data_IF_152873369104
#
_entry.id   IF_152873369104
#
_cell.length_a   1.000
_cell.length_b   1.000
_cell.length_c   1.000
_cell.angle_alpha   90.00
_cell.angle_beta   90.00
_cell.angle_gamma   90.00
#
_symmetry.space_group_name_H-M   'P 1'
#
loop_
_entity.id
_entity.type
_entity.pdbx_description
1 polymer ?
#
# COMPACT_ATOMS: atom_id res chain seq x y z
N UNK A 1 -34.49 9.66 -2.02
CA UNK A 1 -33.16 10.26 -3.09
C UNK A 1 -32.94 9.27 -3.86
N UNK A 2 -33.18 9.21 -5.07
CA UNK A 2 -32.86 8.16 -6.35
C UNK A 2 -31.63 7.50 -6.41
N UNK A 3 -31.22 6.43 -6.81
CA UNK A 3 -29.82 5.50 -7.32
C UNK A 3 -29.31 6.71 -7.75
N UNK A 4 -29.80 7.56 -8.71
CA UNK A 4 -29.08 8.52 -9.56
C UNK A 4 -28.75 10.04 -8.78
N UNK A 5 -29.29 10.49 -7.89
CA UNK A 5 -28.97 11.69 -7.22
C UNK A 5 -27.40 10.70 -5.78
N UNK A 6 -27.47 9.63 -6.02
CA UNK A 6 -26.63 9.24 -5.10
C UNK A 6 -24.86 9.49 -5.79
N UNK A 7 -25.00 9.58 -7.27
CA UNK A 7 -23.88 9.41 -8.11
C UNK A 7 -23.57 10.33 -8.99
N UNK A 8 -24.29 11.86 -8.02
CA UNK A 8 -23.70 13.44 -8.76
C UNK A 8 -23.50 13.87 -7.20
N UNK A 9 -23.34 13.12 -6.31
CA UNK A 9 -22.53 13.72 -5.04
C UNK A 9 -20.92 13.66 -5.07
N UNK A 10 -20.09 14.61 -4.57
CA UNK A 10 -18.53 14.39 -4.36
C UNK A 10 -18.11 13.64 -3.64
N UNK A 11 -18.88 12.74 -2.54
CA UNK A 11 -18.89 12.19 -1.95
C UNK A 11 -19.33 9.95 -1.64
N UNK A 12 -19.37 9.98 -3.45
CA UNK A 12 -20.11 8.67 -3.32
C UNK A 12 -19.57 7.77 -2.97
N UNK A 13 -18.37 7.78 -2.66
CA UNK A 13 -17.24 6.85 -1.82
C UNK A 13 -18.15 6.49 -0.74
N UNK A 14 -18.50 7.38 0.75
CA UNK A 14 -19.17 7.32 1.59
C UNK A 14 -19.92 6.10 1.76
N UNK A 15 -20.89 5.70 0.60
CA UNK A 15 -22.10 4.39 0.47
C UNK A 15 -21.61 3.53 -0.39
N UNK A 16 -20.73 3.67 -1.07
CA UNK A 16 -20.44 2.95 -1.99
C UNK A 16 -20.03 1.41 -1.78
N UNK A 17 -20.79 0.87 -2.78
CA UNK A 17 -20.17 -0.90 -2.81
C UNK A 17 -19.02 -0.75 -4.09
N UNK A 18 -17.75 -1.20 -3.10
CA UNK A 18 -16.40 -1.63 -4.17
C UNK A 18 -16.18 -3.21 -4.26
N UNK A 19 -16.10 -3.47 -5.47
CA UNK A 19 -15.88 -4.62 -5.88
C UNK A 19 -14.48 -5.01 -6.00
N UNK A 20 -13.74 -5.77 -5.22
CA UNK A 20 -12.25 -5.38 -5.52
C UNK A 20 -12.15 -7.07 -6.32
N UNK A 21 -10.81 -6.48 -7.16
CA UNK A 21 -10.37 -7.55 -8.52
C UNK A 21 -9.11 -7.79 -8.08
N UNK A 22 -8.76 -9.25 -8.34
CA UNK A 22 -7.52 -9.92 -8.46
C UNK A 22 -7.01 -10.02 -9.71
N UNK A 23 -6.08 -9.02 -10.26
CA UNK A 23 -5.73 -9.15 -12.02
C UNK A 23 -5.63 -10.26 -12.29
N UNK A 24 -4.22 -10.96 -11.91
CA UNK A 24 -4.05 -12.33 -11.81
C UNK A 24 -4.98 -13.57 -11.80
N UNK A 25 -6.06 -13.54 -11.24
CA UNK A 25 -7.01 -14.51 -11.06
C UNK A 25 -8.34 -14.24 -11.90
N UNK A 26 -8.60 -12.87 -12.30
CA UNK A 26 -9.97 -12.50 -12.72
C UNK A 26 -10.37 -13.12 -14.17
N UNK A 27 -9.57 -12.56 -15.16
CA UNK A 27 -9.69 -13.11 -16.65
C UNK A 27 -8.54 -12.81 -17.24
N UNK A 28 -7.89 -14.32 -18.19
CA UNK A 28 -6.66 -14.29 -19.37
C UNK A 28 -7.27 -13.94 -20.37
N UNK A 29 -6.83 -12.71 -21.16
CA UNK A 29 -7.41 -12.78 -22.65
C UNK A 29 -5.63 -13.11 -23.90
N UNK A 30 -4.88 -13.08 -22.90
CA UNK A 30 -3.83 -13.65 -23.66
C UNK A 30 -2.91 -15.30 -24.13
N UNK A 31 -3.89 -16.10 -22.95
CA UNK A 31 -3.78 -17.44 -23.21
C UNK A 31 -2.66 -18.07 -22.10
N UNK A 32 -1.83 -16.51 -21.35
CA UNK A 32 -0.91 -17.39 -20.94
C UNK A 32 -0.89 -17.73 -19.64
N UNK A 33 -2.07 -18.07 -19.03
CA UNK A 33 -2.59 -18.37 -17.78
C UNK A 33 -2.69 -17.50 -16.94
N UNK A 34 -2.63 -15.79 -16.57
CA UNK A 34 -2.74 -15.06 -15.93
C UNK A 34 -3.41 -13.61 -16.53
N UNK A 35 -4.55 -13.80 -15.79
CA UNK A 35 -5.34 -12.57 -16.13
C UNK A 35 -4.65 -11.04 -16.27
N UNK A 36 -5.50 -10.33 -17.48
CA UNK A 36 -5.18 -8.85 -17.52
C UNK A 36 -5.70 -8.20 -17.73
N UNK A 37 -5.14 -6.81 -18.08
CA UNK A 37 -6.32 -5.71 -18.03
C UNK A 37 -7.52 -5.83 -19.11
N UNK A 38 -7.38 -6.53 -20.25
CA UNK A 38 -8.07 -6.71 -21.47
C UNK A 38 -9.65 -7.54 -20.62
N UNK A 39 -8.97 -8.53 -20.10
CA UNK A 39 -9.65 -9.36 -19.29
C UNK A 39 -10.52 -9.04 -18.34
N UNK A 40 -10.55 -8.03 -17.74
CA UNK A 40 -11.01 -6.89 -16.26
C UNK A 40 -12.02 -6.24 -17.40
N UNK A 41 -11.43 -5.13 -18.35
CA UNK A 41 -12.42 -4.40 -19.27
C UNK A 41 -13.59 -5.22 -19.71
N UNK A 42 -13.26 -6.41 -20.38
CA UNK A 42 -13.68 -7.07 -20.85
C UNK A 42 -15.69 -7.82 -19.89
N UNK A 43 -15.43 -8.06 -18.85
CA UNK A 43 -15.60 -8.49 -17.39
C UNK A 43 -16.37 -7.25 -17.12
N UNK A 44 -16.15 -5.55 -17.16
CA UNK A 44 -16.69 -4.82 -16.40
C UNK A 44 -18.94 -5.14 -17.11
N UNK A 45 -18.79 -5.05 -17.45
CA UNK A 45 -20.35 -4.90 -17.77
C UNK A 45 -21.34 -5.92 -16.94
N UNK A 46 -20.27 -7.29 -16.23
CA UNK A 46 -21.00 -8.14 -15.17
C UNK A 46 -20.81 -7.67 -14.41
N UNK A 47 -19.93 -6.45 -13.90
CA UNK A 47 -19.44 -6.34 -12.50
C UNK A 47 -20.21 -5.15 -12.39
N UNK A 48 -20.96 -4.25 -13.45
CA UNK A 48 -22.06 -3.35 -13.07
C UNK A 48 -22.91 -3.88 -13.07
N UNK A 49 -23.52 -5.16 -13.83
CA UNK A 49 -25.18 -5.62 -13.25
C UNK A 49 -24.94 -6.20 -11.84
N UNK A 50 -24.00 -6.66 -11.32
CA UNK A 50 -23.86 -6.60 -10.11
C UNK A 50 -24.52 -6.02 -8.81
N UNK A 51 -24.07 -4.41 -9.34
CA UNK A 51 -24.52 -3.18 -8.88
C UNK A 51 -23.68 -2.54 -8.09
N UNK A 52 -22.33 -2.84 -8.35
CA UNK A 52 -21.14 -2.30 -7.55
C UNK A 52 -21.16 -1.05 -8.38
N UNK A 53 -20.75 0.01 -7.38
CA UNK A 53 -20.23 1.32 -7.14
C UNK A 53 -18.81 1.69 -8.13
N UNK A 54 -18.03 0.71 -7.97
CA UNK A 54 -16.41 1.11 -8.29
C UNK A 54 -16.17 -0.58 -8.07
N UNK A 55 -15.00 -0.47 -9.37
CA UNK A 55 -14.14 -1.50 -9.12
C UNK A 55 -12.30 -1.16 -8.37
N UNK A 56 -12.31 -2.04 -7.28
CA UNK A 56 -10.85 -1.96 -6.67
C UNK A 56 -10.01 -2.71 -7.80
N UNK A 57 -8.84 -2.59 -8.26
CA UNK A 57 -7.89 -3.05 -8.91
C UNK A 57 -7.05 -3.13 -7.99
N UNK A 58 -6.49 -4.95 -7.18
CA UNK A 58 -5.53 -4.91 -7.28
C UNK A 58 -4.16 -4.74 -7.81
N UNK A 59 -2.49 -4.24 -7.25
CA UNK A 59 -1.07 -4.50 -8.30
C UNK A 59 -1.64 -4.94 -9.52
N UNK A 60 -1.06 -3.96 -10.67
CA UNK A 60 -0.63 -4.42 -11.56
C UNK A 60 0.52 -3.55 -11.91
N UNK A 61 1.31 -3.05 -11.91
CA UNK A 61 2.52 -1.80 -11.98
C UNK A 61 3.82 -3.09 -11.99
N UNK A 62 4.53 -2.54 -12.44
CA UNK A 62 5.86 -3.02 -12.36
C UNK A 62 6.18 -3.85 -11.16
N UNK A 63 6.51 -5.36 -11.32
CA UNK A 63 6.97 -6.13 -10.01
C UNK A 63 7.35 -7.33 -9.81
N UNK A 64 8.58 -7.77 -9.58
CA UNK A 64 9.22 -8.89 -9.69
C UNK A 64 8.29 -10.34 -9.28
N UNK A 65 7.31 -10.47 -8.76
CA UNK A 65 5.74 -11.01 -8.59
C UNK A 65 6.53 -11.65 -7.42
N UNK A 66 7.14 -11.29 -6.27
CA UNK A 66 7.10 -12.21 -5.18
C UNK A 66 6.68 -12.01 -4.32
N UNK A 67 5.78 -11.11 -4.00
CA UNK A 67 4.61 -10.74 -3.83
C UNK A 67 3.14 -10.65 -4.53
N UNK A 68 3.31 -10.96 -5.45
CA UNK A 68 2.29 -10.96 -6.80
C UNK A 68 2.00 -9.84 -6.92
N UNK A 69 2.96 -8.49 -6.83
CA UNK A 69 2.48 -7.40 -7.58
C UNK A 69 2.63 -6.43 -6.06
N UNK A 70 2.79 -6.81 -4.78
CA UNK A 70 2.90 -6.02 -3.70
C UNK A 70 4.37 -5.62 -3.75
N UNK A 71 5.61 -5.96 -4.31
CA UNK A 71 6.97 -5.52 -5.01
C UNK A 71 6.58 -4.71 -5.25
N UNK A 72 6.78 -3.40 -5.89
CA UNK A 72 6.49 -2.90 -6.84
C UNK A 72 8.04 -2.24 -6.77
N UNK A 73 8.48 -2.68 -8.75
CA UNK A 73 9.82 -2.15 -9.49
C UNK A 73 9.62 -0.75 -10.09
N UNK A 74 8.33 -0.57 -10.20
CA UNK A 74 8.37 0.94 -10.82
C UNK A 74 6.38 1.21 -10.63
N UNK A 75 6.38 2.04 -10.46
CA UNK A 75 4.94 2.90 -9.71
C UNK A 75 4.23 3.12 -10.56
N UNK A 76 4.64 3.61 -11.74
CA UNK A 76 3.75 4.23 -12.98
C UNK A 76 4.06 3.65 -14.33
N UNK A 77 4.60 2.45 -14.61
CA UNK A 77 4.38 1.68 -15.55
C UNK A 77 3.65 0.08 -15.03
N UNK A 78 2.71 -0.09 -15.81
CA UNK A 78 2.20 -1.59 -16.13
C UNK A 78 3.23 -2.71 -16.20
N UNK A 79 3.10 -4.09 -15.61
CA UNK A 79 3.57 -5.06 -15.69
C UNK A 79 2.98 -5.63 -17.18
N UNK A 80 4.23 -5.79 -17.87
CA UNK A 80 3.65 -6.32 -19.50
C UNK A 80 2.80 -7.98 -19.33
N UNK A 81 2.82 -8.73 -18.41
CA UNK A 81 1.99 -9.43 -17.87
C UNK A 81 0.43 -9.09 -18.15
N UNK A 82 0.47 -8.00 -17.23
CA UNK A 82 -1.04 -7.13 -17.68
C UNK A 82 -1.76 -7.25 -18.86
N UNK A 83 -0.65 -6.16 -19.51
CA UNK A 83 -1.06 -5.14 -20.61
C UNK A 83 -0.18 -3.90 -20.86
N UNK A 84 -0.90 -2.60 -21.07
CA UNK A 84 -0.04 -1.45 -21.15
C UNK A 84 -1.10 -0.32 -21.00
N UNK A 85 -0.45 1.08 -20.64
CA UNK A 85 -1.19 1.97 -20.13
C UNK A 85 -2.23 2.30 -21.35
N UNK A 86 -2.39 2.09 -22.90
CA UNK A 86 -3.69 2.11 -23.64
C UNK A 86 -4.23 1.56 -23.13
N UNK A 87 -4.37 0.05 -22.85
CA UNK A 87 -5.41 -1.07 -22.04
C UNK A 87 -5.86 -0.52 -20.62
N UNK A 88 -5.30 0.30 -20.14
CA UNK A 88 -5.35 0.78 -18.58
C UNK A 88 -6.44 1.64 -19.13
N UNK A 89 -6.07 2.74 -19.83
CA UNK A 89 -6.80 3.57 -19.93
C UNK A 89 -8.34 3.62 -21.04
N UNK A 90 -8.28 2.54 -22.01
CA UNK A 90 -9.33 2.15 -21.89
C UNK A 90 -10.32 1.18 -21.27
N UNK A 91 -9.75 0.65 -20.24
CA UNK A 91 -10.00 0.14 -19.13
C UNK A 91 -11.19 1.21 -18.15
N UNK A 92 -10.48 2.37 -17.98
CA UNK A 92 -11.08 3.37 -17.41
C UNK A 92 -12.09 3.51 -18.16
N UNK A 93 -11.67 4.41 -19.16
CA UNK A 93 -13.03 4.86 -20.01
C UNK A 93 -14.35 4.10 -20.02
N UNK A 94 -14.08 2.86 -20.41
CA UNK A 94 -15.37 1.60 -20.55
C UNK A 94 -16.30 1.71 -18.81
N UNK A 95 -15.04 1.31 -17.86
CA UNK A 95 -15.42 1.23 -17.00
C UNK A 95 -16.82 2.61 -16.44
N UNK A 96 -15.56 3.87 -16.36
CA UNK A 96 -16.94 4.91 -16.54
C UNK A 96 -18.01 4.80 -17.33
N UNK A 97 -18.09 4.67 -18.54
CA UNK A 97 -19.35 4.87 -19.55
C UNK A 97 -20.56 4.03 -18.84
N UNK A 98 -19.89 2.69 -18.17
CA UNK A 98 -20.96 1.84 -17.58
C UNK A 98 -21.06 2.39 -16.02
N UNK A 99 -20.74 3.75 -15.52
CA UNK A 99 -20.85 4.58 -14.29
C UNK A 99 -20.50 4.02 -13.34
N UNK A 100 -19.19 2.97 -13.42
CA UNK A 100 -18.31 2.62 -12.59
C UNK A 100 -17.38 3.21 -12.65
N UNK A 101 -16.84 3.05 -11.15
CA UNK A 101 -15.87 4.25 -10.15
C UNK A 101 -14.51 3.22 -10.81
N UNK A 102 -13.52 3.38 -10.68
CA UNK A 102 -12.22 2.60 -10.80
C UNK A 102 -10.91 2.86 -9.83
N UNK A 103 -10.75 2.59 -8.52
CA UNK A 103 -9.87 2.56 -7.59
C UNK A 103 -8.91 1.69 -8.02
N UNK A 104 -7.57 2.35 -7.60
CA UNK A 104 -6.22 1.19 -7.86
C UNK A 104 -5.63 0.86 -6.37
N UNK A 105 -4.72 -0.14 -6.39
CA UNK A 105 -3.83 0.32 -5.29
C UNK A 105 -2.75 0.81 -4.97
N UNK A 106 -2.62 1.37 -4.27
CA UNK A 106 -1.00 1.83 -3.96
C UNK A 106 -0.07 1.36 -2.67
N UNK A 107 0.94 0.75 -3.19
CA UNK A 107 1.90 0.31 -2.70
C UNK A 107 2.94 0.67 -2.00
N UNK A 108 2.51 1.76 -1.19
CA UNK A 108 3.39 3.13 -0.92
C UNK A 108 4.59 3.19 0.57
N UNK A 109 4.75 1.46 1.42
CA UNK A 109 4.95 1.87 2.16
C UNK A 109 6.10 1.00 2.50
N UNK A 110 6.45 0.40 1.13
CA UNK A 110 7.54 -0.27 0.60
C UNK A 110 7.91 -0.51 -1.14
N UNK A 111 9.23 -0.64 -1.52
CA UNK A 111 9.09 -0.88 -2.71
C UNK A 111 9.27 -2.18 -2.91
N UNK A 112 9.81 -2.93 -3.96
CA UNK A 112 10.74 -4.05 -4.37
C UNK A 112 12.34 -3.83 -4.28
N UNK A 113 13.12 -4.32 -4.18
CA UNK A 113 14.39 -4.54 -3.81
C UNK A 113 15.13 -3.91 -5.39
N UNK A 114 14.34 -4.37 -6.25
CA UNK A 114 14.53 -4.36 -7.67
C UNK A 114 14.21 -2.72 -8.09
N UNK A 115 13.61 -1.97 -6.96
CA UNK A 115 12.81 -0.92 -7.46
C UNK A 115 14.48 0.27 -7.56
N UNK A 116 14.56 1.14 -8.99
CA UNK A 116 15.67 1.76 -9.02
C UNK A 116 15.91 2.81 -7.51
N UNK A 117 15.17 3.47 -7.28
CA UNK A 117 15.39 4.23 -5.84
C UNK A 117 16.08 2.93 -4.74
N UNK A 118 15.82 1.48 -4.14
CA UNK A 118 16.78 0.75 -3.91
C UNK A 118 17.91 0.82 -4.04
N UNK A 119 17.71 0.33 -5.38
CA UNK A 119 19.40 0.43 -5.90
C UNK A 119 20.28 1.47 -5.48
N UNK A 120 19.84 2.51 -5.86
CA UNK A 120 20.83 3.92 -5.66
C UNK A 120 20.80 4.29 -3.78
N UNK A 121 20.15 4.07 -3.48
CA UNK A 121 19.69 4.11 -1.81
C UNK A 121 20.85 3.09 -1.25
N UNK A 122 20.79 1.82 -1.76
CA UNK A 122 22.00 1.13 -1.22
C UNK A 122 23.37 0.93 -1.81
N UNK A 123 23.66 1.59 -3.02
CA UNK A 123 24.79 1.79 -3.17
C UNK A 123 26.11 2.24 -2.32
N UNK A 124 25.55 3.51 -1.80
CA UNK A 124 26.72 3.98 -0.38
C UNK A 124 25.52 4.67 0.43
N UNK A 125 26.27 5.31 1.35
CA UNK A 125 25.58 5.88 2.60
C UNK A 125 25.32 6.97 2.64
N UNK A 126 25.78 8.04 0.83
CA UNK A 126 25.85 9.27 0.85
C UNK A 126 25.57 9.95 -0.68
N UNK A 127 24.83 8.83 -1.29
CA UNK A 127 24.05 8.88 -2.35
C UNK A 127 22.97 9.56 -2.33
N UNK A 128 22.17 10.68 -3.29
CA UNK A 128 20.89 11.18 -2.68
C UNK A 128 19.78 10.54 -2.73
N UNK A 129 19.69 8.93 -2.89
CA UNK A 129 18.40 8.30 -1.96
C UNK A 129 19.11 7.63 -1.12
N UNK A 130 19.95 7.65 -0.15
CA UNK A 130 20.99 7.25 1.05
C UNK A 130 19.98 6.89 2.32
N UNK A 131 19.01 8.01 2.32
CA UNK A 131 18.14 8.39 3.57
C UNK A 131 16.01 8.25 3.03
N UNK A 132 16.02 7.64 1.58
CA UNK A 132 14.84 7.21 1.31
C UNK A 132 13.82 5.43 1.64
N UNK A 133 15.01 5.03 2.56
CA UNK A 133 14.88 4.01 3.67
C UNK A 133 15.17 3.61 4.74
N UNK A 134 14.79 2.94 5.26
CA UNK A 134 15.08 3.00 6.70
C UNK A 134 15.89 2.45 6.89
N UNK A 135 17.67 2.42 6.94
CA UNK A 135 18.93 2.06 7.71
C UNK A 135 19.07 2.40 8.80
N UNK A 136 19.74 1.06 9.48
CA UNK A 136 19.96 1.21 10.58
C UNK A 136 21.84 0.48 10.68
N UNK A 137 22.58 1.25 11.70
CA UNK A 137 23.82 0.32 11.91
C UNK A 137 23.36 -0.95 12.66
N UNK A 138 24.22 -1.91 12.55
CA UNK A 138 24.52 -3.22 13.31
C UNK A 138 24.38 -2.64 14.95
N UNK A 139 24.53 -3.57 15.73
CA UNK A 139 24.62 -3.71 16.90
C UNK A 139 26.13 -3.46 17.09
N UNK A 140 26.68 -3.87 18.59
CA UNK A 140 28.20 -3.75 18.73
C UNK A 140 28.29 -5.62 18.43
N UNK A 141 27.38 -6.82 18.52
CA UNK A 141 27.66 -7.85 18.36
C UNK A 141 27.32 -8.70 16.71
N UNK A 142 27.15 -7.36 15.71
CA UNK A 142 26.99 -7.17 14.49
C UNK A 142 25.48 -7.68 14.10
N UNK A 143 25.01 -7.98 14.99
CA UNK A 143 22.94 -8.22 15.18
C UNK A 143 21.87 -7.37 14.37
N UNK A 144 21.13 -7.18 14.11
CA UNK A 144 20.14 -6.15 13.93
C UNK A 144 19.81 -5.28 14.77
N UNK A 145 19.18 -4.09 14.79
CA UNK A 145 19.13 -2.91 15.54
C UNK A 145 18.63 -3.51 16.70
N UNK A 146 17.38 -4.17 16.49
CA UNK A 146 15.96 -4.35 17.58
C UNK A 146 15.26 -5.52 17.10
N UNK A 147 14.70 -5.95 17.91
CA UNK A 147 13.66 -6.72 18.19
C UNK A 147 12.75 -7.00 16.75
N UNK A 148 12.31 -6.57 15.88
CA UNK A 148 11.19 -5.93 15.25
C UNK A 148 11.54 -7.53 14.58
N UNK A 149 10.48 -7.92 13.70
CA UNK A 149 9.92 -9.03 13.27
C UNK A 149 9.33 -8.62 11.70
N UNK A 150 9.79 -9.43 10.34
CA UNK A 150 8.87 -9.36 9.49
C UNK A 150 7.30 -9.95 9.45
N UNK A 151 6.42 -9.58 9.04
CA UNK A 151 5.37 -10.50 9.56
C UNK A 151 5.32 -11.63 8.42
N UNK A 152 6.11 -11.67 7.51
CA UNK A 152 6.33 -12.91 6.83
C UNK A 152 7.72 -14.04 7.08
N UNK A 153 8.34 -13.61 8.42
CA UNK A 153 8.69 -14.22 9.05
C UNK A 153 10.25 -13.84 9.58
N UNK A 154 11.19 -13.88 10.19
CA UNK A 154 11.86 -13.70 10.76
C UNK A 154 12.18 -12.64 11.13
N UNK A 155 13.50 -11.73 11.20
CA UNK A 155 13.67 -10.23 11.44
C UNK A 155 13.07 -9.28 10.88
N UNK A 156 12.76 -8.61 10.92
CA UNK A 156 12.25 -7.12 10.00
C UNK A 156 13.28 -6.19 9.13
N UNK A 157 14.78 -6.90 9.79
CA UNK A 157 15.99 -6.23 9.23
C UNK A 157 16.79 -7.40 8.42
N UNK A 158 17.32 -6.58 7.12
CA UNK A 158 18.26 -7.66 6.44
C UNK A 158 19.30 -6.68 5.73
N UNK A 159 20.64 -7.43 6.89
CA UNK A 159 21.96 -6.69 5.98
C UNK A 159 22.58 -6.11 4.76
N UNK A 160 22.90 -5.68 4.38
CA UNK A 160 23.43 -5.49 3.23
C UNK A 160 24.95 -4.57 3.59
N UNK A 161 25.68 -5.80 2.50
CA UNK A 161 26.84 -5.95 2.43
C UNK A 161 27.64 -4.46 1.76
N UNK A 162 26.86 -3.93 0.91
CA UNK A 162 27.68 -2.75 0.08
C UNK A 162 27.67 -1.36 1.44
N UNK A 163 26.50 -1.36 2.20
CA UNK A 163 26.90 0.21 3.29
C UNK A 163 26.70 -0.58 4.81
N UNK A 164 27.64 -2.16 5.10
CA UNK A 164 27.09 -2.20 5.90
C UNK A 164 26.29 -1.97 7.34
N UNK A 165 24.91 -2.20 6.77
CA UNK A 165 23.90 -1.59 7.39
C UNK A 165 23.19 -2.63 7.52
N UNK A 166 21.77 -2.44 8.18
CA UNK A 166 20.57 -3.31 8.00
C UNK A 166 19.48 -2.06 7.33
N UNK A 167 18.54 -2.92 6.59
CA UNK A 167 17.47 -2.00 6.10
C UNK A 167 16.07 -2.91 6.64
N UNK A 168 15.31 -2.16 7.31
CA UNK A 168 13.63 -2.49 7.46
C UNK A 168 13.44 -2.71 6.13
N UNK A 169 12.26 -4.30 6.75
CA UNK A 169 11.11 -4.80 5.81
C UNK A 169 10.14 -5.31 6.94
N UNK A 170 9.42 -4.69 6.69
CA UNK A 170 7.82 -5.60 7.52
C UNK A 170 7.46 -6.70 7.01
N UNK A 171 7.53 -7.00 5.54
CA UNK A 171 6.93 -8.05 4.63
C UNK A 171 8.32 -8.96 4.02
N UNK A 172 8.15 -8.67 2.90
CA UNK A 172 9.33 -9.67 2.16
C UNK A 172 11.21 -8.86 2.46
N UNK A 173 12.50 -9.77 2.70
CA UNK A 173 13.26 -9.04 2.42
C UNK A 173 13.24 -8.58 1.31
N UNK A 174 12.87 -8.85 -0.05
CA UNK A 174 13.21 -8.47 -0.88
C UNK A 174 11.95 -6.93 -1.03
N UNK A 175 11.10 -6.55 0.18
CA UNK A 175 10.24 -5.35 -0.04
C UNK A 175 11.08 -4.36 1.20
N UNK A 176 12.28 -3.70 0.92
CA UNK A 176 12.49 -2.78 1.74
C UNK A 176 11.46 -1.28 1.98
N UNK A 177 11.15 -1.31 3.30
CA UNK A 177 10.52 -0.31 3.71
C UNK A 177 10.60 1.64 3.24
N UNK A 178 10.13 1.82 2.73
CA UNK A 178 10.78 3.61 2.71
C UNK A 178 10.59 4.18 3.93
N UNK A 179 11.62 5.28 3.90
CA UNK A 179 11.62 6.08 4.92
C UNK A 179 10.40 7.62 4.73
N UNK A 180 9.17 7.58 5.40
CA UNK A 180 8.57 8.78 5.40
C UNK A 180 8.52 9.65 6.06
N UNK A 181 9.08 9.43 6.90
CA UNK A 181 10.16 10.74 7.37
C UNK A 181 11.10 11.96 6.47
N UNK A 182 11.70 11.36 5.25
CA UNK A 182 12.42 11.82 4.50
C UNK A 182 11.04 12.34 3.78
N UNK A 183 11.20 14.00 3.56
CA UNK A 183 10.18 14.74 2.17
C UNK A 183 10.25 14.44 1.25
N UNK A 184 11.17 13.93 0.56
CA UNK A 184 11.24 13.91 -0.57
C UNK A 184 10.85 12.13 -1.59
N UNK A 185 10.34 11.16 -0.13
CA UNK A 185 10.11 10.19 -0.18
C UNK A 185 8.22 10.60 -0.48
N UNK A 186 8.20 11.02 0.56
CA UNK A 186 6.48 11.78 0.34
C UNK A 186 6.22 12.89 -0.92
N UNK A 187 7.30 13.72 -1.29
CA UNK A 187 6.88 14.18 -2.61
C UNK A 187 6.94 12.87 -3.97
N UNK A 188 7.36 12.05 -4.04
CA UNK A 188 7.62 11.17 -4.78
C UNK A 188 6.28 10.40 -4.87
N UNK A 189 5.97 9.90 -3.49
CA UNK A 189 4.56 9.48 -3.64
C UNK A 189 3.38 10.09 -4.06
N UNK A 190 3.04 11.47 -3.59
CA UNK A 190 2.66 12.75 -4.22
C UNK A 190 2.62 12.71 -5.94
N UNK A 191 3.68 12.70 -6.05
CA UNK A 191 3.86 12.84 -8.09
C UNK A 191 3.20 11.36 -8.17
N UNK A 192 3.61 9.79 -7.90
CA UNK A 192 3.46 8.73 -7.96
C UNK A 192 1.38 8.79 -8.50
N UNK A 193 0.70 9.31 -6.92
CA UNK A 193 -0.29 9.09 -7.15
C UNK A 193 -1.01 10.25 -8.20
N UNK A 194 -0.17 11.37 -8.21
CA UNK A 194 -0.64 12.37 -9.35
C UNK A 194 -0.90 11.98 -10.62
N UNK A 195 0.28 10.98 -11.36
CA UNK A 195 0.22 10.39 -12.57
C UNK A 195 -1.03 9.36 -12.40
N UNK A 196 -1.37 9.01 -11.70
CA UNK A 196 -2.50 7.76 -12.13
C UNK A 196 -4.11 8.48 -11.95
N UNK A 197 -4.06 9.57 -11.14
CA UNK A 197 -5.35 10.63 -11.05
C UNK A 197 -5.22 11.38 -12.87
N UNK A 198 -4.07 11.77 -12.93
CA UNK A 198 -4.31 12.21 -13.83
C UNK A 198 -4.25 11.19 -15.25
N UNK A 199 -4.68 10.33 -15.07
CA UNK A 199 -4.75 8.73 -15.78
C UNK A 199 -6.77 8.40 -15.59
N UNK A 200 -7.10 9.34 -14.57
CA UNK A 200 -8.77 9.31 -14.33
C UNK A 200 -9.07 7.91 -13.42
N UNK A 201 -7.74 7.75 -12.43
CA UNK A 201 -8.47 7.14 -11.42
C UNK A 201 -9.26 7.69 -10.17
N UNK A 202 -10.14 7.13 -10.12
CA UNK A 202 -11.27 7.90 -9.24
C UNK A 202 -10.56 7.83 -7.26
N UNK A 203 -9.75 7.15 -7.08
CA UNK A 203 -9.80 6.97 -5.78
C UNK A 203 -8.32 5.61 -5.62
N UNK A 204 -7.57 5.32 -4.58
CA UNK A 204 -6.83 5.14 -4.06
C UNK A 204 -6.75 3.40 -2.64
N UNK A 205 -6.93 2.66 -3.11
CA UNK A 205 -6.34 1.79 -1.46
C UNK A 205 -4.82 1.80 -1.52
N UNK A 206 -5.13 2.46 0.09
CA UNK A 206 -3.45 2.21 0.22
C UNK A 206 -3.26 1.08 1.45
N UNK A 207 -1.99 0.48 0.20
CA UNK A 207 -1.63 -0.97 1.16
C UNK A 207 -1.05 -0.29 2.86
N UNK A 208 -1.46 -1.09 3.63
CA UNK A 208 -0.71 -1.44 4.56
C UNK A 208 -0.65 0.13 5.37
N UNK A 209 -1.17 1.08 5.19
CA UNK A 209 -1.07 2.41 5.33
C UNK A 209 -0.76 3.05 7.00
N UNK A 210 -1.29 2.08 7.72
CA UNK A 210 -0.88 2.36 9.34
C UNK A 210 0.68 1.31 9.40
N UNK A 211 1.56 1.40 8.46
CA UNK A 211 3.14 0.93 8.58
C UNK A 211 3.86 1.85 8.08
N UNK A 212 3.45 2.54 7.24
CA UNK A 212 4.08 4.32 6.55
C UNK A 212 5.37 4.32 7.46
N UNK A 213 4.97 4.62 9.06
CA UNK A 213 6.50 5.17 9.82
C UNK A 213 6.92 4.43 11.16
N UNK A 214 7.83 3.95 11.34
CA UNK A 214 8.27 3.41 12.25
C UNK A 214 9.08 4.51 13.43
N UNK A 215 9.15 3.44 14.87
CA UNK A 215 9.78 4.06 16.09
C UNK A 215 11.60 4.92 15.57
N UNK A 216 11.58 6.10 15.47
CA UNK A 216 12.89 7.21 14.91
C UNK A 216 13.74 6.40 15.93
N UNK A 217 13.52 5.79 17.18
CA UNK A 217 14.61 5.62 18.38
C UNK A 217 15.35 4.36 18.18
N UNK A 218 14.19 3.22 17.72
CA UNK A 218 14.41 1.92 16.94
C UNK A 218 14.21 1.30 18.32
N UNK A 219 13.55 1.18 19.47
CA UNK A 219 13.54 0.70 21.00
C UNK A 219 12.66 -0.83 20.08
N UNK A 220 13.13 -2.14 20.82
CA UNK A 220 12.17 -3.07 21.35
C UNK A 220 11.10 -2.76 21.38
N UNK A 221 10.25 -3.73 20.70
CA UNK A 221 8.70 -3.80 21.04
C UNK A 221 9.15 -5.05 22.20
N UNK A 222 7.65 -4.24 23.23
CA UNK A 222 7.65 -5.43 24.11
C UNK A 222 6.99 -6.79 23.97
N UNK A 223 7.56 -7.96 24.75
CA UNK A 223 6.99 -9.33 25.01
C UNK A 223 5.67 -8.90 25.13
N UNK A 224 4.88 -10.08 24.62
CA UNK A 224 3.35 -9.90 24.76
C UNK A 224 2.81 -10.85 25.87
N UNK A 225 2.20 -10.38 27.04
CA UNK A 225 2.04 -10.98 27.99
C UNK A 225 1.16 -12.63 27.59
N UNK A 226 1.65 -13.65 28.23
CA UNK A 226 1.02 -14.82 28.64
C UNK A 226 -0.58 -14.43 28.42
N UNK A 227 -1.17 -15.60 27.36
CA UNK A 227 -2.25 -15.29 27.73
C UNK A 227 -3.49 -13.94 27.28
N UNK A 228 -2.47 -12.84 27.05
CA UNK A 228 -3.34 -11.73 26.15
C UNK A 228 -3.88 -11.63 25.06
N UNK A 229 -4.84 -11.34 24.74
CA UNK A 229 -5.09 -11.08 23.19
C UNK A 229 -4.52 -11.24 22.36
N UNK A 230 -4.66 -11.69 21.06
CA UNK A 230 -3.55 -10.87 20.17
C UNK A 230 -4.24 -10.53 19.08
N UNK A 231 -3.98 -9.49 18.19
CA UNK A 231 -4.96 -8.56 17.09
C UNK A 231 -6.12 -9.19 16.58
N UNK A 232 -6.95 -8.41 15.66
CA UNK A 232 -7.91 -9.47 14.89
C UNK A 232 -6.92 -10.18 13.42
N UNK A 233 -7.31 -11.26 13.08
CA UNK A 233 -6.52 -11.71 12.06
C UNK A 233 -5.36 -12.17 12.65
N UNK A 234 -4.80 -12.33 13.88
CA UNK A 234 -3.69 -12.73 14.38
C UNK A 234 -3.36 -14.52 14.19
N UNK A 235 -2.87 -15.36 13.16
CA UNK A 235 -2.94 -16.76 13.02
C UNK A 235 -2.60 -17.39 14.35
N UNK A 236 -2.95 -18.65 15.28
CA UNK A 236 -2.41 -18.87 16.37
C UNK A 236 -1.36 -19.84 16.12
N UNK A 237 -0.59 -19.16 17.35
CA UNK A 237 1.00 -19.22 17.21
C UNK A 237 2.02 -18.82 15.88
N UNK A 238 1.25 -17.89 15.65
CA UNK A 238 2.25 -16.97 15.11
C UNK A 238 3.15 -16.39 15.44
N UNK A 239 4.47 -16.30 15.34
CA UNK A 239 5.63 -15.56 16.07
C UNK A 239 5.51 -14.20 16.23
N UNK A 240 5.20 -13.78 14.54
CA UNK A 240 5.24 -12.53 14.55
C UNK A 240 4.33 -11.70 16.29
N UNK A 241 3.20 -12.05 16.34
CA UNK A 241 2.43 -11.19 17.37
C UNK A 241 2.80 -11.84 19.00
N UNK A 242 3.76 -12.71 19.39
CA UNK A 242 4.80 -12.79 20.19
C UNK A 242 4.86 -11.30 21.03
N UNK A 243 5.29 -10.44 20.34
CA UNK A 243 5.09 -9.18 20.70
C UNK A 243 3.80 -8.15 20.72
N UNK A 244 3.90 -6.95 21.31
CA UNK A 244 3.43 -5.90 20.64
C UNK A 244 4.23 -4.80 19.78
N UNK A 245 3.79 -5.03 18.80
CA UNK A 245 4.15 -4.34 17.55
C UNK A 245 4.34 -2.80 17.48
N UNK A 246 4.58 -2.09 18.54
CA UNK A 246 4.85 -0.64 18.77
C UNK A 246 5.50 -0.14 17.38
N UNK A 247 6.87 -0.38 16.99
CA UNK A 247 7.82 0.11 16.82
C UNK A 247 7.38 0.40 14.82
N UNK A 248 6.74 -0.56 14.43
CA UNK A 248 6.69 -0.16 13.02
C UNK A 248 4.98 -0.16 12.72
N UNK A 249 3.93 -1.01 13.68
CA UNK A 249 2.47 -0.61 13.35
C UNK A 249 1.64 0.88 14.26
N UNK A 250 1.00 1.26 13.51
CA UNK A 250 0.30 2.74 13.59
C UNK A 250 0.67 3.91 14.25
N UNK A 251 1.99 3.95 14.14
CA UNK A 251 2.69 5.50 14.73
C UNK A 251 2.18 6.44 14.33
N UNK A 252 2.09 7.12 15.70
CA UNK A 252 0.74 8.52 15.46
C UNK A 252 1.41 9.52 14.58
N UNK A 253 2.77 9.72 14.03
CA UNK A 253 3.41 10.41 13.09
C UNK A 253 2.65 9.95 11.40
N UNK A 254 2.50 8.68 10.95
CA UNK A 254 1.55 8.31 10.28
C UNK A 254 0.47 9.32 9.46
N UNK A 255 -0.39 9.52 10.92
CA UNK A 255 -1.94 10.25 10.29
C UNK A 255 -1.36 11.63 10.41
N UNK A 256 -0.17 12.79 10.31
CA UNK A 256 -0.26 13.84 10.26
C UNK A 256 0.94 13.72 9.19
N UNK A 257 1.46 12.92 8.27
CA UNK A 257 2.09 12.36 7.05
C UNK A 257 1.08 12.29 5.90
N UNK A 258 0.06 11.65 6.28
CA UNK A 258 -1.44 11.41 5.60
C UNK A 258 -1.73 12.99 4.62
N UNK A 259 -1.72 13.86 5.41
CA UNK A 259 -1.87 15.41 4.80
C UNK A 259 -1.43 15.47 3.97
N UNK A 260 -0.16 15.65 2.95
CA UNK A 260 -0.22 15.78 1.70
C UNK A 260 -0.83 14.88 1.08
N UNK A 261 -0.98 13.45 1.12
CA UNK A 261 -2.22 12.62 0.22
C UNK A 261 -3.43 13.24 -0.30
N UNK A 262 -4.01 13.36 1.29
CA UNK A 262 -5.24 13.88 1.35
C UNK A 262 -5.49 15.10 0.93
N UNK A 263 -4.30 16.34 1.06
CA UNK A 263 -4.34 17.81 -0.04
C UNK A 263 -4.38 17.49 -1.43
N UNK A 264 -3.61 16.17 -1.97
CA UNK A 264 -3.48 16.07 -3.07
C UNK A 264 -4.99 15.44 -3.40
N UNK A 265 -5.57 14.75 -2.75
CA UNK A 265 -7.06 14.47 -3.34
C UNK A 265 -8.17 15.58 -3.17
N UNK A 266 -7.98 16.15 -2.29
CA UNK A 266 -9.43 17.55 -2.33
C UNK A 266 -8.43 18.93 -3.63
N UNK A 267 -8.01 18.37 -4.32
CA UNK A 267 -7.58 18.98 -5.73
C UNK A 267 -7.97 18.33 -6.55
N UNK A 268 -8.30 16.80 -6.58
CA UNK A 268 -9.05 16.26 -7.18
C UNK A 268 -10.44 15.65 -6.45
N UNK A 269 -11.78 16.91 -7.02
CA UNK A 269 -13.44 16.36 -6.35
C UNK A 269 -13.61 15.07 -6.73
N UNK A 270 -14.04 14.23 -5.52
CA UNK A 270 -15.10 13.25 -5.88
C UNK A 270 -14.20 12.11 -5.76
N UNK A 271 -12.78 12.10 -5.88
CA UNK A 271 -11.56 11.06 -5.18
C UNK A 271 -11.32 11.01 -3.66
N UNK A 272 -10.95 9.66 -3.76
CA UNK A 272 -10.88 9.13 -2.38
C UNK A 272 -9.93 8.06 -2.10
N UNK A 273 -9.56 8.24 -0.71
CA UNK A 273 -8.31 7.59 -0.26
C UNK A 273 -8.97 6.11 0.67
N UNK A 274 -8.78 4.55 0.60
CA UNK A 274 -9.54 3.81 1.54
C UNK A 274 -8.02 3.24 2.00
N UNK A 275 -7.70 3.28 3.54
CA UNK A 275 -6.82 3.04 4.07
C UNK A 275 -6.71 0.78 4.37
N UNK A 276 -5.98 0.17 4.02
CA UNK A 276 -6.03 -0.83 4.71
C UNK A 276 -5.24 -0.69 6.29
N UNK A 277 -5.87 -0.99 7.24
CA UNK A 277 -5.69 -1.57 8.68
C UNK A 277 -4.99 -2.61 8.72
N UNK A 278 -3.55 -3.32 8.95
CA UNK A 278 -3.24 -4.31 9.07
C UNK A 278 -2.64 -4.45 10.47
N UNK A 279 -2.75 -5.61 11.30
CA UNK A 279 -1.81 -5.81 12.24
C UNK A 279 -2.03 -5.03 13.39
N UNK A 280 -3.26 -4.31 13.57
CA UNK A 280 -3.30 -2.74 14.82
C UNK A 280 -3.54 -3.59 16.03
N UNK A 281 -3.40 -3.76 17.08
CA UNK A 281 -3.91 -4.15 18.35
C UNK A 281 -5.09 -3.88 18.83
N UNK A 282 -5.51 -2.33 18.37
CA UNK A 282 -6.99 -2.64 18.19
C UNK A 282 -7.11 -1.76 16.87
N UNK A 283 -8.00 -2.75 15.97
CA UNK A 283 -7.97 -2.18 14.85
C UNK A 283 -9.56 -1.47 14.45
N UNK A 284 -10.21 -1.00 15.64
CA UNK A 284 -11.45 -0.04 15.39
C UNK A 284 -10.73 1.42 15.58
N UNK A 285 -9.75 1.40 16.96
CA UNK A 285 -9.38 2.32 17.42
C UNK A 285 -8.45 3.20 15.68
N UNK A 286 -7.56 2.20 15.85
CA UNK A 286 -6.50 2.44 14.57
C UNK A 286 -7.37 3.17 13.09
N UNK A 287 -8.77 2.84 13.08
CA UNK A 287 -9.48 2.78 12.09
C UNK A 287 -9.99 4.01 11.99
N UNK A 288 -10.35 3.82 13.39
CA UNK A 288 -10.98 5.45 13.56
C UNK A 288 -10.03 6.39 13.38
N UNK A 289 -9.11 6.62 14.18
CA UNK A 289 -7.85 7.54 13.58
C UNK A 289 -7.72 8.15 12.89
N UNK A 290 -7.61 7.34 11.83
CA UNK A 290 -6.85 7.60 10.33
C UNK A 290 -7.73 7.65 9.52
N UNK A 291 -9.37 8.03 10.04
CA UNK A 291 -10.82 8.93 9.12
C UNK A 291 -10.69 10.08 9.59
N UNK A 292 -10.42 10.12 10.79
CA UNK A 292 -10.95 11.49 11.85
C UNK A 292 -10.55 12.45 11.17
N UNK A 293 -11.42 13.76 11.23
CA UNK A 293 -11.57 14.70 10.58
C UNK A 293 -10.85 14.72 8.96
N UNK A 294 -10.96 16.10 8.89
CA UNK A 294 -10.59 16.49 7.03
C UNK A 294 -9.06 16.40 6.40
N UNK A 295 -8.15 15.93 7.34
CA UNK A 295 -6.74 16.16 6.93
C UNK A 295 -6.22 14.12 6.49
N UNK A 296 -6.89 13.84 6.68
CA UNK A 296 -6.35 12.35 7.32
C UNK A 296 -7.76 11.67 5.73
N UNK A 297 -7.17 10.14 5.97
CA UNK A 297 -7.73 8.86 4.87
C UNK A 297 -9.64 9.47 4.74
N UNK A 298 -10.34 8.99 3.65
CA UNK A 298 -11.35 9.39 3.89
C UNK A 298 -12.57 8.25 4.28
N UNK A 299 -11.89 6.68 4.26
CA UNK A 299 -12.51 5.45 4.36
C UNK A 299 -11.05 4.67 5.16
N UNK A 300 -11.60 3.70 5.51
CA UNK A 300 -10.49 2.61 6.14
C UNK A 300 -11.51 0.64 6.16
N UNK A 301 -10.73 0.11 5.96
CA UNK A 301 -11.29 -1.36 6.76
C UNK A 301 -10.08 -1.86 7.34
N UNK A 302 -9.96 -2.89 7.91
CA UNK A 302 -9.14 -3.43 8.59
C UNK A 302 -9.11 -4.96 7.94
N UNK A 303 -7.88 -5.49 8.00
CA UNK A 303 -7.27 -7.02 7.95
C UNK A 303 -6.61 -7.62 8.67
#
# INVERSE_FOLDING_TARGET
>A
MTLSDRRADNAWWRNAVIYQIYPRSFCDTSGNGVGDLKGIRSKLPYVADLGADAVWICPFVRSPMRDFGYDVSDYTEIEPIFGTHEDFVALVTDAHALGLRVVTDQVMNHTSDEHPWFIESRSSRTNPKSDWYVWAEPMQDGGPPNNWRSSFGGSAWTFDDSRRQYYLHNFLSTQPDLNWFNPEVRAAMVDVATFWLELGVDGFRLDVVNFFTHDRSLNDNPRRAPGAQRPAGAAPGDPYFDYVNVGTVSRHETLDLLADLRALMDRYPGRFLLGEISSAEDALQSSAAFVSGTRRLHMAYSA
#
